data_IF_969090745697
#
_entry.id   IF_969090745697
#
_cell.length_a   1.000
_cell.length_b   1.000
_cell.length_c   1.000
_cell.angle_alpha   90.00
_cell.angle_beta   90.00
_cell.angle_gamma   90.00
#
_symmetry.space_group_name_H-M   'P 1'
#
loop_
_entity.id
_entity.type
_entity.pdbx_description
1 polymer ?
#
# COMPACT_ATOMS: atom_id res chain seq x y z
N UNK A 1 22.14 -13.90 22.23
CA UNK A 1 22.33 -13.01 21.57
C UNK A 1 21.86 -14.18 19.82
N UNK A 2 20.65 -14.18 19.59
CA UNK A 2 20.14 -15.68 18.70
C UNK A 2 21.33 -14.61 17.08
N UNK A 3 22.15 -15.80 16.68
CA UNK A 3 22.80 -15.37 15.52
C UNK A 3 22.18 -14.92 14.39
N UNK A 4 22.77 -14.17 13.67
CA UNK A 4 22.36 -13.74 12.35
C UNK A 4 22.22 -14.43 10.82
N UNK A 5 21.07 -14.83 10.80
CA UNK A 5 20.44 -15.15 9.36
C UNK A 5 21.19 -14.31 8.18
N UNK A 6 22.40 -14.50 7.78
CA UNK A 6 22.47 -14.53 6.58
C UNK A 6 21.57 -14.89 5.07
N UNK A 7 20.60 -14.18 5.35
CA UNK A 7 19.53 -14.33 4.59
C UNK A 7 20.10 -13.28 3.32
N UNK A 8 20.26 -14.23 2.24
CA UNK A 8 20.52 -13.44 1.15
C UNK A 8 19.01 -12.73 -0.01
N UNK A 9 19.41 -11.48 0.11
CA UNK A 9 18.45 -10.56 -0.37
C UNK A 9 18.04 -10.77 -1.49
N UNK A 10 18.42 -11.99 -2.52
CA UNK A 10 18.17 -12.34 -3.92
C UNK A 10 17.29 -13.43 -3.40
N UNK A 11 17.33 -13.92 -2.74
CA UNK A 11 15.84 -15.23 -2.22
C UNK A 11 14.73 -14.34 -1.79
N UNK A 12 15.31 -13.37 -1.38
CA UNK A 12 13.63 -13.21 -0.90
C UNK A 12 12.53 -12.49 -2.16
N UNK A 13 12.96 -12.38 -3.33
CA UNK A 13 12.17 -12.22 -4.10
C UNK A 13 12.15 -13.48 -5.14
N UNK A 14 10.49 -13.27 -5.27
CA UNK A 14 10.29 -14.79 -6.36
C UNK A 14 10.80 -14.56 -7.45
N UNK A 15 11.33 -15.96 -7.87
CA UNK A 15 12.03 -15.74 -8.86
C UNK A 15 10.68 -16.28 -10.43
N UNK A 16 11.07 -15.32 -11.79
CA UNK A 16 10.00 -16.29 -12.31
C UNK A 16 9.62 -17.86 -12.55
N UNK A 17 10.36 -18.63 -12.32
CA UNK A 17 10.04 -19.93 -12.20
C UNK A 17 9.33 -20.95 -10.94
N UNK A 18 9.70 -19.63 -9.86
CA UNK A 18 9.16 -19.85 -8.35
C UNK A 18 7.67 -20.23 -8.15
N UNK A 19 7.04 -21.29 -8.17
CA UNK A 19 5.61 -22.01 -7.70
C UNK A 19 5.80 -21.51 -6.37
N UNK A 20 4.72 -20.37 -6.37
CA UNK A 20 4.28 -20.40 -4.69
C UNK A 20 2.55 -20.85 -4.85
N UNK A 21 3.00 -21.97 -3.72
CA UNK A 21 2.21 -22.98 -3.35
C UNK A 21 1.33 -22.30 -1.87
N UNK A 22 0.20 -21.82 -2.31
CA UNK A 22 -0.93 -21.01 -1.02
C UNK A 22 -0.85 -22.46 0.17
N UNK A 23 -0.13 -22.08 1.88
CA UNK A 23 -0.78 -23.04 2.63
C UNK A 23 0.65 -24.11 3.48
N UNK A 24 1.29 -23.66 2.89
CA UNK A 24 2.66 -24.36 3.33
C UNK A 24 3.31 -23.05 4.65
N UNK A 25 2.80 -23.18 6.04
CA UNK A 25 4.07 -22.65 6.98
C UNK A 25 5.01 -23.61 6.99
N UNK A 26 6.41 -23.58 6.18
CA UNK A 26 7.28 -24.25 6.20
C UNK A 26 8.04 -24.05 7.62
N UNK A 27 7.84 -25.57 8.08
CA UNK A 27 8.95 -26.50 9.06
C UNK A 27 9.78 -25.78 9.80
N UNK A 28 9.50 -25.18 10.87
CA UNK A 28 10.51 -25.86 11.86
C UNK A 28 10.68 -26.87 12.25
N UNK A 29 11.81 -27.23 12.21
CA UNK A 29 12.20 -28.38 12.54
C UNK A 29 11.71 -28.96 13.46
N UNK A 30 10.99 -30.10 13.58
CA UNK A 30 10.64 -31.01 14.54
C UNK A 30 11.93 -32.37 14.80
N UNK A 31 12.02 -32.71 15.82
CA UNK A 31 12.91 -33.98 15.47
C UNK A 31 12.13 -35.20 15.93
N UNK A 32 12.44 -35.97 15.05
CA UNK A 32 12.35 -37.40 14.29
C UNK A 32 11.46 -38.24 15.95
N UNK A 33 10.16 -38.09 16.73
CA UNK A 33 9.72 -38.74 17.42
C UNK A 33 9.26 -40.53 16.80
N UNK A 34 9.96 -40.99 17.61
CA UNK A 34 9.81 -42.75 17.29
C UNK A 34 8.45 -43.22 17.09
N UNK A 35 8.22 -43.88 15.91
CA UNK A 35 6.91 -44.73 15.77
C UNK A 35 6.03 -45.24 17.21
N UNK A 36 5.51 -44.54 18.02
CA UNK A 36 4.83 -44.96 18.82
C UNK A 36 3.30 -45.20 18.67
N UNK A 37 3.32 -46.65 18.15
CA UNK A 37 1.80 -47.01 17.66
C UNK A 37 1.31 -47.52 19.31
N UNK A 38 -0.21 -46.82 19.45
CA UNK A 38 -1.04 -46.58 20.30
C UNK A 38 -2.14 -46.05 19.92
N UNK A 39 -3.15 -46.78 19.37
CA UNK A 39 -4.33 -47.59 19.61
C UNK A 39 -5.73 -46.39 20.24
N UNK A 40 -5.85 -45.63 19.16
CA UNK A 40 -7.56 -45.36 19.26
C UNK A 40 -8.23 -46.37 17.70
N UNK A 41 -8.01 -47.49 17.01
CA UNK A 41 -8.11 -48.12 16.87
C UNK A 41 -9.55 -48.81 17.00
N UNK A 42 -10.59 -47.99 17.26
CA UNK A 42 -11.95 -48.46 17.76
C UNK A 42 -12.82 -48.87 16.49
N UNK A 43 -12.58 -50.43 16.47
CA UNK A 43 -13.50 -51.25 15.58
C UNK A 43 -14.07 -50.88 14.41
N UNK A 44 -13.53 -51.03 12.76
CA UNK A 44 -14.82 -51.12 12.04
C UNK A 44 -13.39 -52.72 11.25
N UNK A 45 -12.96 -53.42 11.10
CA UNK A 45 -12.33 -54.46 10.44
C UNK A 45 -13.55 -54.65 9.01
N UNK A 46 -12.69 -54.91 8.03
CA UNK A 46 -13.72 -55.43 6.73
C UNK A 46 -14.03 -56.10 7.03
N UNK A 47 -16.00 -55.59 7.24
CA UNK A 47 -17.08 -56.33 6.54
C UNK A 47 -17.52 -56.10 5.11
N UNK A 48 -17.08 -56.08 3.80
CA UNK A 48 -18.29 -56.27 2.79
C UNK A 48 -19.95 -56.72 3.40
N UNK A 49 -20.48 -55.52 3.11
CA UNK A 49 -21.31 -55.83 3.66
C UNK A 49 -22.15 -55.40 4.75
N UNK A 50 -22.06 -54.15 5.57
CA UNK A 50 -22.55 -53.77 7.00
C UNK A 50 -23.42 -52.16 6.24
N UNK A 51 -24.54 -52.47 6.68
CA UNK A 51 -25.86 -51.41 6.12
C UNK A 51 -25.08 -50.05 7.12
N UNK A 52 -25.21 -49.10 6.39
CA UNK A 52 -24.66 -47.58 6.51
C UNK A 52 -25.82 -47.01 7.31
N UNK A 53 -25.43 -46.67 8.55
CA UNK A 53 -26.82 -46.08 9.86
C UNK A 53 -27.65 -45.12 8.33
N UNK A 54 -28.91 -45.00 8.31
CA UNK A 54 -29.06 -44.11 7.51
C UNK A 54 -29.98 -43.40 8.60
N UNK A 55 -29.29 -41.67 8.69
CA UNK A 55 -29.27 -40.72 9.00
C UNK A 55 -28.61 -40.23 10.09
N UNK A 56 -27.20 -40.40 9.24
CA UNK A 56 -26.32 -39.32 9.31
C UNK A 56 -26.09 -38.55 8.23
N UNK A 57 -26.90 -37.53 7.93
CA UNK A 57 -26.42 -36.54 7.07
C UNK A 57 -26.10 -35.64 7.56
N UNK A 58 -24.28 -35.68 7.44
CA UNK A 58 -23.34 -34.46 7.47
C UNK A 58 -24.07 -33.71 6.28
N UNK A 59 -24.61 -32.69 7.04
CA UNK A 59 -25.03 -31.48 6.51
C UNK A 59 -23.61 -30.90 6.22
N UNK A 60 -22.88 -31.27 4.37
CA UNK A 60 -21.42 -30.85 4.39
C UNK A 60 -22.10 -29.46 4.07
N UNK A 61 -21.52 -28.38 4.19
CA UNK A 61 -21.72 -26.93 3.53
C UNK A 61 -21.02 -26.75 1.78
N UNK A 62 -21.77 -26.37 0.81
CA UNK A 62 -21.57 -26.38 -0.64
C UNK A 62 -19.86 -25.48 -0.09
N UNK A 63 -18.80 -26.54 -1.47
CA UNK A 63 -17.94 -25.49 -2.00
C UNK A 63 -17.90 -24.18 -1.95
N UNK A 64 -17.01 -23.63 -1.07
CA UNK A 64 -17.14 -22.27 -1.09
C UNK A 64 -16.68 -21.88 -3.13
N UNK A 65 -17.42 -20.94 -3.19
CA UNK A 65 -17.07 -19.74 -4.30
C UNK A 65 -15.94 -19.45 -4.68
N UNK A 66 -15.13 -20.25 -6.01
CA UNK A 66 -13.96 -19.87 -6.41
C UNK A 66 -14.15 -18.65 -7.27
N UNK A 67 -13.23 -17.74 -6.96
CA UNK A 67 -13.28 -15.97 -8.24
C UNK A 67 -12.20 -16.91 -9.09
N UNK A 68 -12.21 -16.66 -10.68
CA UNK A 68 -10.95 -16.95 -11.42
C UNK A 68 -9.82 -16.44 -11.20
N UNK A 69 -8.60 -17.18 -11.40
CA UNK A 69 -7.39 -16.25 -11.74
C UNK A 69 -7.66 -15.14 -12.23
N UNK A 70 -7.47 -13.90 -11.68
CA UNK A 70 -6.87 -12.43 -12.52
C UNK A 70 -5.76 -12.25 -12.63
N UNK A 71 -5.06 -12.34 -13.53
CA UNK A 71 -3.50 -11.73 -13.66
C UNK A 71 -3.65 -10.49 -13.14
N UNK A 72 -2.76 -10.04 -12.00
CA UNK A 72 -2.92 -8.79 -11.99
C UNK A 72 -1.57 -8.08 -11.97
N UNK A 73 -1.76 -7.37 -12.97
CA UNK A 73 -0.14 -6.57 -13.49
C UNK A 73 0.45 -6.05 -12.20
N UNK A 74 1.55 -6.19 -11.93
CA UNK A 74 1.84 -5.38 -10.69
C UNK A 74 3.33 -4.65 -11.43
N UNK A 75 3.23 -3.27 -10.69
CA UNK A 75 4.77 -3.03 -11.39
C UNK A 75 5.88 -3.55 -10.74
N UNK A 76 7.05 -4.17 -11.42
CA UNK A 76 8.22 -4.94 -11.61
C UNK A 76 9.53 -3.82 -11.47
N UNK A 77 9.03 -2.50 -11.58
CA UNK A 77 9.73 -1.35 -11.59
C UNK A 77 9.75 -0.23 -10.56
N UNK A 78 10.61 -0.64 -9.84
CA UNK A 78 10.99 1.02 -9.11
C UNK A 78 10.60 2.61 -9.61
N UNK A 79 9.58 3.32 -8.86
CA UNK A 79 9.40 4.59 -9.37
C UNK A 79 10.49 5.63 -9.12
N UNK A 80 10.87 6.21 -9.76
CA UNK A 80 11.89 7.09 -9.34
C UNK A 80 11.70 8.13 -9.27
N UNK A 81 11.21 9.82 -8.51
CA UNK A 81 10.86 10.76 -8.80
C UNK A 81 12.31 11.80 -7.93
N UNK A 82 12.07 12.82 -8.71
CA UNK A 82 13.23 13.66 -8.30
C UNK A 82 12.31 14.88 -7.70
N UNK A 83 13.02 14.28 -6.08
CA UNK A 83 11.64 15.14 -5.01
C UNK A 83 12.06 16.78 -4.91
N UNK A 84 13.42 17.30 -5.67
CA UNK A 84 13.94 18.73 -5.64
C UNK A 84 13.00 19.14 -6.44
N UNK A 85 12.95 18.90 -8.11
CA UNK A 85 11.71 19.47 -9.07
C UNK A 85 10.71 19.38 -8.70
N UNK A 86 10.12 18.09 -8.19
CA UNK A 86 8.80 18.56 -7.46
C UNK A 86 8.41 19.53 -6.33
N UNK A 87 9.67 19.98 -5.55
CA UNK A 87 9.58 20.86 -4.27
C UNK A 87 9.57 22.37 -5.28
N UNK A 88 10.24 22.36 -6.48
CA UNK A 88 10.03 23.95 -6.98
C UNK A 88 9.00 24.22 -7.81
N UNK A 89 8.87 22.82 -8.10
CA UNK A 89 7.76 23.74 -9.10
C UNK A 89 6.88 23.97 -8.28
N UNK A 90 6.14 23.23 -7.14
CA UNK A 90 5.16 23.27 -6.12
C UNK A 90 5.87 24.59 -5.21
N UNK A 91 6.61 24.93 -5.27
CA UNK A 91 6.76 26.09 -4.72
C UNK A 91 6.60 27.28 -5.59
N UNK A 92 7.05 27.25 -6.48
CA UNK A 92 6.37 28.39 -8.20
C UNK A 92 4.91 28.41 -7.99
N UNK A 93 4.27 27.58 -7.94
CA UNK A 93 2.83 27.75 -8.11
C UNK A 93 2.02 28.16 -6.46
N UNK A 94 2.86 28.00 -5.36
CA UNK A 94 2.29 28.76 -4.08
C UNK A 94 3.13 30.34 -4.05
N UNK A 95 4.18 30.66 -4.64
CA UNK A 95 4.82 31.81 -4.81
C UNK A 95 4.01 32.58 -5.56
N UNK A 96 3.55 32.25 -6.64
CA UNK A 96 2.74 33.00 -7.43
C UNK A 96 1.75 33.62 -6.75
N UNK A 97 1.15 32.63 -6.40
CA UNK A 97 -0.51 32.85 -5.48
C UNK A 97 -0.45 33.96 -4.60
N UNK A 98 0.78 33.66 -3.80
CA UNK A 98 1.45 34.48 -2.83
C UNK A 98 1.57 35.97 -3.44
N UNK A 99 2.05 35.68 -4.57
CA UNK A 99 2.65 37.18 -5.23
C UNK A 99 1.55 37.87 -5.51
N UNK A 100 0.61 37.41 -6.04
CA UNK A 100 -1.34 37.91 -6.70
C UNK A 100 -2.20 38.54 -5.43
N UNK A 101 -2.00 37.70 -4.09
CA UNK A 101 -2.68 38.23 -2.92
C UNK A 101 -1.95 39.46 -2.43
N UNK A 102 -0.88 39.67 -3.00
CA UNK A 102 -0.16 40.75 -2.38
C UNK A 102 0.15 41.87 -2.93
N UNK A 103 -0.70 41.59 -4.31
CA UNK A 103 -0.78 42.65 -5.31
C UNK A 103 -2.47 43.41 -5.22
N UNK A 104 -2.96 42.49 -4.85
CA UNK A 104 -4.27 42.89 -4.52
C UNK A 104 -4.54 44.49 -3.31
N UNK A 105 -5.21 45.28 -3.64
CA UNK A 105 -5.63 46.60 -3.12
C UNK A 105 -5.65 46.43 -1.47
N UNK A 106 -6.53 45.15 -0.93
CA UNK A 106 -5.86 45.22 0.08
C UNK A 106 -5.29 43.59 0.38
N UNK A 107 -4.07 43.39 1.47
CA UNK A 107 -3.48 42.20 1.60
C UNK A 107 -4.46 41.16 2.41
N UNK A 108 -4.47 39.97 1.61
CA UNK A 108 -5.11 38.52 2.03
C UNK A 108 -4.11 37.81 2.37
N UNK A 109 -4.47 37.00 3.07
CA UNK A 109 -3.88 35.89 3.37
C UNK A 109 -4.05 34.85 2.37
N UNK A 110 -2.75 35.11 1.70
CA UNK A 110 -2.19 34.15 0.31
C UNK A 110 -3.48 32.28 0.88
N UNK A 111 -4.61 31.60 0.36
CA UNK A 111 -4.60 30.11 0.54
C UNK A 111 -5.03 29.43 -0.74
N UNK A 112 -4.23 28.40 -0.70
CA UNK A 112 -4.42 27.98 -1.83
C UNK A 112 -4.71 26.06 -1.42
N UNK A 113 -6.04 25.71 -2.55
CA UNK A 113 -6.22 24.71 -2.62
C UNK A 113 -5.23 23.05 -2.63
N UNK A 114 -4.54 22.64 -1.47
CA UNK A 114 -3.54 21.58 -1.82
C UNK A 114 -3.52 21.00 -3.47
N UNK A 115 -4.93 20.32 -3.78
CA UNK A 115 -5.97 19.64 -4.71
C UNK A 115 -5.28 20.48 -6.20
N UNK A 116 -5.48 22.25 -6.06
CA UNK A 116 -5.69 23.21 -6.83
C UNK A 116 -3.62 23.10 -7.03
N UNK A 117 -3.26 23.37 -5.97
CA UNK A 117 -1.53 23.13 -6.40
C UNK A 117 -1.13 21.79 -7.20
N UNK A 118 -1.51 20.62 -6.23
CA UNK A 118 -0.86 19.31 -7.05
C UNK A 118 -1.19 19.16 -8.60
N UNK A 119 -2.53 20.11 -9.17
CA UNK A 119 -2.98 20.00 -10.80
C UNK A 119 -2.09 20.48 -10.86
N UNK A 120 -1.90 21.55 -10.72
CA UNK A 120 -0.33 22.76 -11.40
C UNK A 120 0.58 22.30 -11.52
N UNK A 121 0.73 21.30 -10.54
CA UNK A 121 2.49 20.75 -10.26
C UNK A 121 2.60 19.69 -11.41
N UNK A 122 1.43 19.00 -11.54
CA UNK A 122 1.72 18.04 -12.72
C UNK A 122 1.62 18.38 -13.91
N UNK A 123 0.98 19.47 -14.32
CA UNK A 123 0.78 20.02 -15.76
C UNK A 123 2.40 20.98 -15.86
N UNK A 124 2.90 21.41 -14.63
CA UNK A 124 4.39 22.27 -15.17
C UNK A 124 5.44 20.83 -15.29
N UNK A 125 5.20 19.77 -14.84
CA UNK A 125 6.55 18.60 -14.74
C UNK A 125 6.33 17.56 -16.53
N UNK A 126 7.81 17.28 -16.32
CA UNK A 126 7.63 16.11 -17.37
C UNK A 126 6.88 15.25 -17.50
N UNK A 127 6.31 14.52 -19.12
CA UNK A 127 5.44 12.82 -18.80
C UNK A 127 5.84 12.34 -17.98
N UNK A 128 7.27 12.24 -18.05
CA UNK A 128 7.97 10.61 -17.32
C UNK A 128 7.69 11.05 -15.67
N UNK A 129 8.22 12.48 -14.93
CA UNK A 129 7.70 12.82 -14.17
C UNK A 129 6.49 12.64 -13.08
N UNK A 130 5.37 12.81 -14.22
CA UNK A 130 4.22 13.15 -13.75
C UNK A 130 3.61 11.04 -13.43
N UNK A 131 4.17 10.16 -14.13
CA UNK A 131 3.88 8.64 -13.95
C UNK A 131 4.22 8.20 -12.49
N UNK A 132 5.38 8.81 -11.95
CA UNK A 132 5.74 8.63 -10.89
C UNK A 132 5.93 9.43 -9.45
N UNK A 133 4.67 10.26 -9.90
CA UNK A 133 4.17 11.53 -8.93
C UNK A 133 2.59 10.91 -8.28
N UNK A 134 3.06 10.68 -6.81
CA UNK A 134 1.48 10.51 -6.30
C UNK A 134 1.35 11.86 -5.38
N UNK A 135 -0.18 11.67 -5.06
CA UNK A 135 -0.30 12.53 -4.02
C UNK A 135 0.18 12.46 -2.93
N UNK A 136 0.26 11.54 -2.44
CA UNK A 136 1.31 11.38 -0.89
C UNK A 136 3.09 11.68 -0.93
N UNK A 137 3.38 11.84 -2.39
CA UNK A 137 4.87 12.34 -2.90
C UNK A 137 4.46 13.76 -2.34
N UNK A 138 3.69 14.52 -3.50
CA UNK A 138 3.04 16.26 -3.57
C UNK A 138 3.14 16.79 -1.49
N UNK A 139 2.36 15.70 -1.09
CA UNK A 139 1.97 15.84 0.30
C UNK A 139 3.34 15.72 1.04
N UNK A 140 4.26 15.09 0.71
CA UNK A 140 5.29 15.19 1.80
C UNK A 140 6.14 16.43 1.21
N UNK A 141 6.23 16.61 0.24
CA UNK A 141 7.34 17.55 -0.73
C UNK A 141 6.23 19.24 0.17
N UNK A 142 5.04 18.94 0.29
CA UNK A 142 4.30 20.07 1.08
C UNK A 142 4.65 20.56 2.30
N UNK A 143 4.95 19.19 3.12
CA UNK A 143 5.04 19.35 4.22
C UNK A 143 6.96 19.79 4.92
N UNK A 144 7.37 19.24 3.90
CA UNK A 144 8.97 20.32 3.99
C UNK A 144 8.79 21.65 3.66
N UNK A 145 7.83 21.99 2.73
CA UNK A 145 7.99 23.26 2.19
C UNK A 145 7.42 24.25 3.66
N UNK A 146 6.62 23.79 4.09
CA UNK A 146 5.90 24.22 5.25
C UNK A 146 6.72 24.70 6.16
N UNK A 147 8.09 23.61 6.07
CA UNK A 147 8.64 23.74 7.17
C UNK A 147 10.06 25.06 6.90
N UNK A 148 10.54 24.69 5.20
CA UNK A 148 11.62 25.47 5.06
C UNK A 148 11.00 26.85 4.96
N UNK A 149 9.62 27.06 4.47
CA UNK A 149 8.80 28.64 4.00
C UNK A 149 8.07 28.89 4.60
N UNK A 150 7.98 28.34 5.94
CA UNK A 150 7.25 29.02 7.25
C UNK A 150 5.33 29.16 6.56
N UNK A 151 4.91 28.22 5.67
CA UNK A 151 3.78 28.01 5.28
C UNK A 151 2.77 27.23 6.24
N UNK A 152 1.48 27.78 6.38
CA UNK A 152 0.71 26.85 7.36
C UNK A 152 -0.53 26.20 6.39
N UNK A 153 -0.98 24.84 6.86
CA UNK A 153 -1.82 24.16 6.65
C UNK A 153 -3.30 24.41 7.61
N UNK A 154 -4.02 24.82 6.46
CA UNK A 154 -5.56 24.85 7.29
C UNK A 154 -6.82 23.88 6.27
N UNK A 155 -7.38 23.62 7.64
CA UNK A 155 -8.49 22.70 6.99
C UNK A 155 -9.90 23.84 6.51
N UNK A 156 -9.51 22.63 4.86
CA UNK A 156 -10.49 23.33 4.09
C UNK A 156 -12.03 22.95 4.20
N UNK A 157 -12.83 24.57 4.51
CA UNK A 157 -14.01 25.04 5.53
C UNK A 157 -15.40 23.82 4.79
N UNK A 158 -15.25 23.56 3.42
CA UNK A 158 -16.07 23.09 2.86
C UNK A 158 -16.28 21.53 1.97
N UNK A 159 -15.07 20.97 2.52
CA UNK A 159 -14.89 19.24 2.58
C UNK A 159 -13.54 18.96 3.40
N UNK A 160 -14.48 18.73 4.57
CA UNK A 160 -13.03 17.74 5.73
C UNK A 160 -12.51 16.47 5.07
N UNK A 161 -10.94 16.59 5.09
CA UNK A 161 -10.53 15.17 4.45
C UNK A 161 -10.78 15.27 3.27
N UNK A 162 -11.32 16.04 2.34
CA UNK A 162 -11.44 15.69 1.03
C UNK A 162 -10.18 17.02 0.24
N UNK A 163 -9.60 17.63 1.13
CA UNK A 163 -9.03 19.01 0.48
C UNK A 163 -8.16 20.01 1.95
N UNK A 164 -6.78 20.01 2.06
CA UNK A 164 -6.59 21.48 3.07
C UNK A 164 -5.96 22.67 1.98
N UNK A 165 -6.08 24.11 2.62
CA UNK A 165 -5.53 25.49 2.10
C UNK A 165 -4.16 25.36 2.56
N UNK A 166 -3.21 25.61 1.84
CA UNK A 166 -1.79 26.31 1.97
C UNK A 166 -1.61 27.43 1.77
N UNK A 167 -1.06 27.93 2.85
CA UNK A 167 -1.58 29.37 3.61
C UNK A 167 -0.15 30.24 3.51
N UNK A 168 0.16 31.02 2.98
CA UNK A 168 1.65 31.70 2.85
C UNK A 168 1.35 32.25 4.68
N UNK A 169 3.13 32.95 4.87
CA UNK A 169 3.05 33.43 6.20
C UNK A 169 2.50 34.23 6.37
N UNK A 170 1.97 34.85 7.70
CA UNK A 170 1.19 36.16 8.01
C UNK A 170 1.33 37.51 7.99
#
# INVERSE_FOLDING_TARGET
MPPHLDVDPQELFLRPDDKVVPGLDQGGDFPDLPDAGGDFGGAFGGAEDAPLMPGLDFDLADRPQTVGSVDIGYSRNSKFVDVKLVKQHLWDCISEDIEEARALPEPQKAASSFQGLVDRTVERLPKGETENLSVAVCFICALHLCNEKTLELEPHTSRPLGDFDVAGPP
#
